data_IF_581044769623
#
_entry.id   IF_581044769623
#
_cell.length_a   1.000
_cell.length_b   1.000
_cell.length_c   1.000
_cell.angle_alpha   90.00
_cell.angle_beta   90.00
_cell.angle_gamma   90.00
#
_symmetry.space_group_name_H-M   'P 1'
#
loop_
_entity.id
_entity.type
_entity.pdbx_description
1 polymer ?
#
# COMPACT_ATOMS: atom_id res chain seq x y z
N UNK A 1 -10.66 -2.26 27.75
CA UNK A 1 -11.17 -1.56 26.47
C UNK A 1 -10.73 -2.34 25.80
N UNK A 2 -11.96 -2.82 25.37
CA UNK A 2 -11.99 -4.28 23.68
C UNK A 2 -12.54 -2.88 22.61
N UNK A 3 -11.27 -2.39 21.76
CA UNK A 3 -11.94 -2.14 20.64
C UNK A 3 -12.95 -2.95 19.95
N UNK A 4 -14.60 -2.78 19.72
CA UNK A 4 -14.89 -3.34 18.96
C UNK A 4 -15.05 -3.03 17.85
N UNK A 5 -13.69 -3.94 16.66
CA UNK A 5 -13.75 -3.30 15.25
C UNK A 5 -15.16 -3.67 14.74
N UNK A 6 -15.40 -2.64 14.22
CA UNK A 6 -17.06 -2.42 13.70
C UNK A 6 -16.17 -3.27 12.50
N UNK A 7 -17.49 -4.36 12.02
CA UNK A 7 -17.53 -5.38 10.75
C UNK A 7 -17.36 -4.70 9.41
N UNK A 8 -17.30 -3.48 9.14
CA UNK A 8 -17.27 -3.25 7.85
C UNK A 8 -16.83 -1.57 7.40
N UNK A 9 -15.22 -1.40 8.36
CA UNK A 9 -14.15 -1.21 7.85
C UNK A 9 -13.48 -1.81 6.86
N UNK A 10 -13.49 -1.37 5.64
CA UNK A 10 -12.62 -1.80 4.37
C UNK A 10 -11.39 -1.47 4.70
N UNK A 11 -10.54 -2.68 5.13
CA UNK A 11 -9.45 -2.87 5.76
C UNK A 11 -8.69 -2.30 4.01
N UNK A 12 -7.92 -1.21 4.10
CA UNK A 12 -6.88 -0.80 2.81
C UNK A 12 -6.01 -1.68 2.63
N UNK A 13 -5.82 -1.59 0.93
CA UNK A 13 -4.98 -2.73 0.61
C UNK A 13 -4.23 -2.13 -0.33
N UNK A 14 -2.49 -2.54 -0.17
CA UNK A 14 -1.78 -2.20 -1.37
C UNK A 14 -2.32 -2.36 -2.53
N UNK A 15 -1.95 -0.94 -3.33
CA UNK A 15 -1.87 -0.96 -4.68
C UNK A 15 -0.64 -0.63 -5.65
N UNK A 16 0.12 -1.13 -5.37
CA UNK A 16 1.30 -1.28 -6.10
C UNK A 16 1.69 -1.45 -7.06
N UNK A 17 1.36 -0.51 -8.62
CA UNK A 17 1.40 -0.33 -9.81
C UNK A 17 2.39 -1.07 -10.52
N UNK A 18 3.49 -1.36 -9.52
CA UNK A 18 4.40 -2.54 -10.76
C UNK A 18 4.82 -3.96 -10.24
N UNK A 19 3.84 -4.35 -9.71
CA UNK A 19 3.93 -5.97 -9.37
C UNK A 19 2.45 -6.91 -9.25
N UNK A 20 1.30 -6.02 -9.52
CA UNK A 20 0.01 -6.96 -10.14
C UNK A 20 -1.12 -6.65 -8.60
N UNK A 21 -1.50 -7.79 -8.61
CA UNK A 21 -2.92 -7.52 -7.09
C UNK A 21 -1.68 -7.85 -6.08
N UNK A 22 -1.12 -7.25 -5.19
CA UNK A 22 -1.20 -7.08 -3.76
C UNK A 22 -2.01 -6.89 -2.85
N UNK A 23 -2.40 -7.83 -2.03
CA UNK A 23 -3.62 -7.91 -0.90
C UNK A 23 -3.31 -7.79 0.34
N UNK A 24 -1.48 -6.96 0.41
CA UNK A 24 -1.76 -6.93 2.37
C UNK A 24 -2.06 -5.56 2.22
N UNK A 25 -2.25 -5.88 3.58
CA UNK A 25 -2.42 -4.44 4.37
C UNK A 25 -1.53 -3.62 5.31
N UNK A 26 -0.45 -3.90 5.80
CA UNK A 26 0.80 -3.48 5.97
C UNK A 26 1.32 -2.51 5.43
N UNK A 27 0.20 -1.37 5.40
CA UNK A 27 0.52 -0.05 4.52
C UNK A 27 1.65 0.08 5.02
N UNK A 28 3.11 0.94 4.35
CA UNK A 28 3.87 2.07 4.67
C UNK A 28 4.33 2.60 4.35
N UNK A 29 3.87 3.06 3.02
CA UNK A 29 3.58 4.09 2.02
C UNK A 29 2.95 4.74 1.16
N UNK A 30 2.82 6.11 0.77
CA UNK A 30 1.38 6.36 0.43
C UNK A 30 2.64 6.84 -1.06
N UNK A 31 2.31 6.76 -2.52
CA UNK A 31 2.87 7.40 -3.59
C UNK A 31 1.96 8.32 -4.36
N UNK A 32 2.27 9.10 -5.18
CA UNK A 32 1.63 9.29 -6.11
C UNK A 32 1.60 8.82 -7.00
N UNK A 33 0.90 8.57 -7.69
CA UNK A 33 0.80 7.64 -9.43
C UNK A 33 0.19 7.86 -10.52
N UNK A 34 0.02 8.56 -11.68
CA UNK A 34 -0.99 8.94 -12.62
C UNK A 34 -1.89 10.09 -11.89
N UNK A 35 -0.97 10.80 -11.08
CA UNK A 35 -2.29 11.85 -10.05
C UNK A 35 -3.39 11.00 -9.46
N UNK A 36 -2.44 10.21 -9.00
CA UNK A 36 -3.49 8.82 -7.93
C UNK A 36 -2.86 8.67 -6.58
N UNK A 37 -3.22 8.96 -5.57
CA UNK A 37 -2.42 8.73 -4.26
C UNK A 37 -2.99 7.31 -3.82
N UNK A 38 -1.84 6.07 -3.64
CA UNK A 38 -2.26 4.67 -3.70
C UNK A 38 -1.19 4.43 -2.60
N UNK A 39 -2.02 3.63 -1.97
CA UNK A 39 -1.12 2.86 -0.54
C UNK A 39 -0.30 1.61 -1.18
N UNK A 40 0.93 1.79 -0.38
CA UNK A 40 1.90 0.66 -0.71
C UNK A 40 2.33 -0.34 0.70
N UNK A 41 2.52 -1.42 0.48
CA UNK A 41 2.55 -2.08 1.74
C UNK A 41 4.39 -2.10 1.58
N UNK A 42 4.79 -2.61 3.03
CA UNK A 42 5.98 -2.95 3.21
C UNK A 42 7.45 -3.21 2.28
N UNK A 43 6.65 -4.60 2.00
CA UNK A 43 7.38 -5.17 1.25
C UNK A 43 7.08 -4.54 -0.70
N UNK A 44 6.34 -4.42 -1.08
CA UNK A 44 6.57 -3.93 -2.00
C UNK A 44 7.00 -2.76 -1.97
N UNK A 45 7.13 -1.59 -1.19
CA UNK A 45 8.22 -0.56 -0.72
C UNK A 45 9.41 -0.74 -0.56
N UNK A 46 9.99 -1.87 -0.08
CA UNK A 46 11.59 -2.49 -0.13
C UNK A 46 11.72 -2.82 -1.78
N UNK A 47 10.88 -3.03 -2.14
CA UNK A 47 11.08 -3.92 -3.81
C UNK A 47 11.71 -2.83 -4.48
N UNK A 48 10.82 -1.34 -4.30
CA UNK A 48 10.91 0.08 -5.04
C UNK A 48 12.07 0.52 -4.29
N UNK A 49 11.98 0.65 -3.14
CA UNK A 49 13.51 2.13 -2.98
C UNK A 49 14.65 1.05 -3.43
N UNK A 50 15.05 -0.06 -3.32
CA UNK A 50 16.10 -0.87 -4.32
C UNK A 50 16.07 -0.58 -5.43
N UNK A 51 14.93 0.02 -6.22
CA UNK A 51 14.88 -0.01 -7.95
C UNK A 51 15.27 1.63 -7.87
N UNK A 52 16.10 1.51 -9.01
CA UNK A 52 16.35 3.03 -9.40
C UNK A 52 15.46 3.67 -10.52
N UNK A 53 14.42 4.00 -10.07
CA UNK A 53 13.47 4.67 -10.28
C UNK A 53 13.53 6.53 -9.85
N UNK A 54 13.29 7.31 -11.06
CA UNK A 54 13.77 8.49 -10.98
C UNK A 54 11.89 8.91 -10.81
N UNK A 55 11.50 9.79 -9.97
CA UNK A 55 10.65 9.76 -9.80
C UNK A 55 9.55 11.16 -9.55
#
# INVERSE_FOLDING_TARGET
MKILKHPNQLIEKCRNPWNGECKRTDIEVYIFYRGRRLPICRDCWSDIAEKDLEW
#
